data_IF_451931086528
#
_entry.id   IF_451931086528
#
_cell.length_a   1.000
_cell.length_b   1.000
_cell.length_c   1.000
_cell.angle_alpha   90.00
_cell.angle_beta   90.00
_cell.angle_gamma   90.00
#
_symmetry.space_group_name_H-M   'P 1'
#
loop_
_entity.id
_entity.type
_entity.pdbx_description
1 polymer ?
#
# COMPACT_ATOMS: atom_id res chain seq x y z
N UNK A 1 -20.66 -22.33 -58.81
CA UNK A 1 -19.48 -21.10 -58.86
C UNK A 1 -19.16 -20.82 -57.98
N UNK A 2 -17.80 -20.41 -57.63
CA UNK A 2 -17.50 -20.30 -56.65
C UNK A 2 -17.08 -18.87 -55.78
N UNK A 3 -16.90 -18.46 -54.87
CA UNK A 3 -15.58 -17.73 -54.29
C UNK A 3 -15.72 -18.24 -52.88
N UNK A 4 -14.46 -19.28 -52.69
CA UNK A 4 -13.30 -18.72 -51.60
C UNK A 4 -13.06 -17.59 -51.19
N UNK A 5 -13.17 -17.48 -49.67
CA UNK A 5 -12.45 -16.61 -48.46
C UNK A 5 -12.46 -16.65 -47.61
N UNK A 6 -11.43 -17.24 -46.77
CA UNK A 6 -10.71 -17.55 -45.20
C UNK A 6 -10.41 -16.33 -44.99
N UNK A 7 -10.28 -16.52 -43.81
CA UNK A 7 -10.07 -15.52 -42.55
C UNK A 7 -10.03 -13.65 -42.75
N UNK A 8 -11.11 -13.54 -41.28
CA UNK A 8 -10.41 -12.80 -40.71
C UNK A 8 -10.03 -12.60 -39.18
N UNK A 9 -9.27 -12.97 -38.62
CA UNK A 9 -8.44 -13.30 -37.21
C UNK A 9 -8.65 -12.30 -36.29
N UNK A 10 -9.78 -12.25 -35.52
CA UNK A 10 -9.73 -10.94 -34.05
C UNK A 10 -10.06 -11.99 -32.94
N UNK A 11 -9.36 -12.14 -31.95
CA UNK A 11 -10.32 -12.85 -30.73
C UNK A 11 -10.02 -11.55 -29.60
N UNK A 12 -11.52 -10.88 -29.96
CA UNK A 12 -12.15 -9.85 -29.15
C UNK A 12 -13.59 -10.35 -28.87
N UNK A 13 -14.27 -11.25 -29.34
CA UNK A 13 -15.96 -11.01 -29.13
C UNK A 13 -16.29 -12.37 -28.17
N UNK A 14 -15.76 -13.06 -27.32
CA UNK A 14 -15.78 -14.17 -26.76
C UNK A 14 -16.35 -13.31 -25.12
N UNK A 15 -15.51 -12.41 -25.08
CA UNK A 15 -15.69 -12.17 -23.61
C UNK A 15 -17.05 -11.09 -23.02
N UNK A 16 -17.78 -10.53 -23.99
CA UNK A 16 -19.07 -10.03 -23.83
C UNK A 16 -20.34 -10.46 -23.55
N UNK A 17 -20.76 -12.00 -24.35
CA UNK A 17 -21.43 -12.40 -24.64
C UNK A 17 -21.73 -13.37 -23.10
N UNK A 18 -21.08 -13.89 -22.83
CA UNK A 18 -21.15 -14.89 -21.47
C UNK A 18 -21.80 -13.83 -20.49
N UNK A 19 -21.24 -12.50 -20.36
CA UNK A 19 -21.31 -11.41 -19.07
C UNK A 19 -22.53 -11.11 -19.29
N UNK A 20 -23.39 -10.58 -20.44
CA UNK A 20 -24.48 -10.06 -20.86
C UNK A 20 -25.83 -11.22 -20.53
N UNK A 21 -25.72 -12.63 -20.70
CA UNK A 21 -25.92 -13.55 -20.41
C UNK A 21 -26.34 -13.61 -19.34
N UNK A 22 -25.25 -13.53 -18.41
CA UNK A 22 -24.88 -13.73 -16.67
C UNK A 22 -26.10 -12.18 -15.83
N UNK A 23 -26.16 -11.67 -16.45
CA UNK A 23 -26.63 -10.48 -16.07
C UNK A 23 -28.23 -10.47 -16.87
N UNK A 24 -28.41 -10.90 -17.93
CA UNK A 24 -29.78 -10.51 -18.50
C UNK A 24 -30.39 -12.05 -17.66
N UNK A 25 -29.70 -13.46 -17.06
CA UNK A 25 -30.49 -14.19 -16.33
C UNK A 25 -30.52 -13.83 -14.94
N UNK A 26 -29.82 -12.98 -14.60
CA UNK A 26 -29.74 -12.39 -13.08
C UNK A 26 -30.87 -11.37 -13.02
N UNK A 27 -30.75 -10.28 -13.59
CA UNK A 27 -31.56 -9.55 -14.12
C UNK A 27 -33.25 -10.19 -14.57
N UNK A 28 -33.67 -10.99 -15.36
CA UNK A 28 -34.88 -12.08 -15.35
C UNK A 28 -35.19 -12.60 -13.81
N UNK A 29 -34.38 -12.73 -13.32
CA UNK A 29 -34.09 -13.66 -11.87
C UNK A 29 -34.99 -12.74 -10.69
N UNK A 30 -34.55 -11.34 -10.93
CA UNK A 30 -34.53 -10.04 -10.61
C UNK A 30 -36.31 -9.42 -10.92
N UNK A 31 -36.87 -9.67 -11.70
CA UNK A 31 -37.87 -8.90 -12.39
C UNK A 31 -39.35 -9.83 -12.03
N UNK A 32 -38.95 -10.62 -11.38
CA UNK A 32 -40.14 -11.56 -10.98
C UNK A 32 -40.63 -11.64 -9.35
N UNK A 33 -39.55 -10.59 -8.49
CA UNK A 33 -39.74 -10.32 -7.38
C UNK A 33 -39.41 -9.44 -6.93
N UNK A 34 -40.46 -8.59 -6.64
CA UNK A 34 -40.56 -6.89 -6.00
C UNK A 34 -40.06 -7.12 -5.03
N UNK A 35 -39.32 -6.70 -4.39
CA UNK A 35 -38.78 -5.87 -2.51
C UNK A 35 -37.31 -6.46 -2.29
N UNK A 36 -36.74 -5.47 -2.20
CA UNK A 36 -35.86 -5.83 -1.08
C UNK A 36 -33.87 -6.41 -1.76
N UNK A 37 -33.59 -5.84 -1.93
CA UNK A 37 -32.01 -7.08 -1.61
C UNK A 37 -31.95 -6.69 -0.28
N UNK A 38 -32.21 -8.07 0.20
CA UNK A 38 -32.12 -7.79 1.56
C UNK A 38 -30.05 -7.67 2.04
N UNK A 39 -29.78 -6.90 2.81
CA UNK A 39 -28.19 -6.88 3.48
C UNK A 39 -28.03 -8.50 3.87
N UNK A 40 -28.86 -9.27 4.23
CA UNK A 40 -28.77 -10.66 3.84
C UNK A 40 -28.16 -11.16 2.70
N UNK A 41 -28.47 -10.98 1.85
CA UNK A 41 -28.09 -11.52 0.43
C UNK A 41 -26.57 -11.26 -0.13
N UNK A 42 -26.13 -9.90 -0.01
CA UNK A 42 -25.43 -9.28 0.11
C UNK A 42 -24.17 -9.58 1.27
N UNK A 43 -24.60 -9.94 2.44
CA UNK A 43 -23.80 -10.40 3.03
C UNK A 43 -23.48 -11.77 2.93
N UNK A 44 -24.03 -12.88 2.56
CA UNK A 44 -23.69 -14.14 1.99
C UNK A 44 -23.71 -13.98 0.78
N UNK A 45 -23.30 -13.24 -0.38
CA UNK A 45 -22.41 -13.54 -1.11
C UNK A 45 -20.55 -12.83 -0.92
N UNK A 46 -20.80 -12.09 -0.53
CA UNK A 46 -19.79 -11.52 0.25
C UNK A 46 -18.92 -12.58 1.05
N UNK A 47 -19.52 -13.53 2.36
CA UNK A 47 -19.58 -14.93 3.07
C UNK A 47 -19.16 -15.65 2.15
N UNK A 48 -19.99 -15.88 1.00
CA UNK A 48 -19.77 -16.84 0.24
C UNK A 48 -18.04 -17.05 -1.18
N UNK A 49 -18.39 -16.09 -1.41
CA UNK A 49 -16.72 -15.19 -2.48
C UNK A 49 -15.51 -15.40 -1.57
N UNK A 50 -15.27 -15.22 -0.01
CA UNK A 50 -14.87 -15.25 0.96
C UNK A 50 -14.54 -16.57 1.28
N UNK A 51 -15.23 -17.52 1.54
CA UNK A 51 -15.33 -18.90 1.79
C UNK A 51 -14.52 -19.53 0.57
N UNK A 52 -14.88 -19.20 -0.66
CA UNK A 52 -14.62 -20.00 -1.56
C UNK A 52 -12.83 -19.58 -2.19
N UNK A 53 -12.73 -18.14 -1.68
CA UNK A 53 -10.96 -17.71 -1.86
C UNK A 53 -9.97 -18.08 -0.61
N UNK A 54 -11.00 -18.31 0.83
CA UNK A 54 -10.29 -18.55 1.65
C UNK A 54 -10.10 -20.04 1.69
N UNK A 55 -10.77 -21.18 0.73
CA UNK A 55 -10.20 -22.42 1.00
C UNK A 55 -9.23 -23.06 1.24
N UNK A 56 -8.35 -22.12 0.77
CA UNK A 56 -6.62 -22.77 0.86
C UNK A 56 -6.12 -22.06 2.35
N UNK A 57 -5.29 -22.92 3.59
CA UNK A 57 -5.23 -22.14 4.60
C UNK A 57 -3.93 -20.87 5.08
N UNK A 58 -3.17 -20.87 3.92
CA UNK A 58 -2.09 -20.17 3.02
C UNK A 58 -2.94 -18.99 2.40
N UNK A 59 -4.14 -19.01 1.83
CA UNK A 59 -4.83 -17.59 1.49
C UNK A 59 -5.47 -17.09 2.24
N UNK A 60 -5.94 -17.94 3.50
CA UNK A 60 -6.84 -17.67 4.81
C UNK A 60 -5.39 -16.86 5.25
N UNK A 61 -4.53 -17.18 6.07
CA UNK A 61 -3.30 -16.70 6.69
C UNK A 61 -3.12 -15.08 6.31
N UNK A 62 -3.16 -14.89 4.60
CA UNK A 62 -2.30 -13.91 4.35
C UNK A 62 -3.20 -12.86 4.32
N UNK A 63 -4.80 -13.17 4.20
CA UNK A 63 -6.10 -12.53 4.31
C UNK A 63 -5.60 -11.62 6.00
N UNK A 64 -6.27 -12.66 6.74
CA UNK A 64 -5.91 -12.54 7.97
C UNK A 64 -4.88 -11.31 8.30
N UNK A 65 -3.77 -11.34 7.97
CA UNK A 65 -2.35 -10.72 7.58
C UNK A 65 -2.74 -9.40 7.45
N UNK A 66 -3.35 -9.59 6.90
CA UNK A 66 -3.58 -8.11 5.52
C UNK A 66 -4.78 -7.30 6.68
N UNK A 67 -5.66 -7.96 6.94
CA UNK A 67 -6.79 -7.34 7.65
C UNK A 67 -6.01 -6.78 8.90
N UNK A 68 -4.95 -7.37 9.72
CA UNK A 68 -4.45 -6.85 10.44
C UNK A 68 -3.13 -5.87 10.22
N UNK A 69 -2.60 -5.98 9.34
CA UNK A 69 -1.51 -4.70 8.42
C UNK A 69 -1.97 -4.70 7.39
N UNK A 70 -2.86 -3.96 7.21
CA UNK A 70 -3.31 -3.54 5.55
C UNK A 70 -1.89 -2.33 4.93
N UNK A 71 -1.49 -2.77 3.89
CA UNK A 71 -0.32 -2.47 2.88
C UNK A 71 0.94 -2.53 3.16
N UNK A 72 0.87 -3.84 3.60
CA UNK A 72 1.95 -4.37 3.83
C UNK A 72 2.98 -4.96 2.60
N UNK A 73 3.85 -5.10 2.36
CA UNK A 73 4.94 -5.41 1.46
C UNK A 73 4.65 -6.62 1.40
N UNK A 74 5.25 -7.16 -0.62
CA UNK A 74 5.38 -8.63 -0.76
C UNK A 74 6.11 -9.56 0.24
N UNK A 75 7.21 -9.05 0.26
CA UNK A 75 8.46 -9.61 1.27
C UNK A 75 8.18 -9.50 2.15
N UNK A 76 7.49 -8.79 3.23
CA UNK A 76 7.05 -8.53 4.48
C UNK A 76 6.05 -9.99 4.76
N UNK A 77 4.81 -9.77 3.88
CA UNK A 77 3.90 -10.71 4.34
C UNK A 77 4.42 -12.41 4.34
N UNK A 78 5.35 -12.48 2.95
CA UNK A 78 6.00 -13.88 2.99
C UNK A 78 7.06 -13.90 4.02
N UNK A 79 7.66 -12.90 4.98
CA UNK A 79 8.56 -13.43 6.26
C UNK A 79 7.74 -13.63 7.31
N UNK A 80 6.72 -12.93 7.19
CA UNK A 80 6.09 -12.57 8.57
C UNK A 80 5.13 -14.02 8.60
N UNK A 81 4.39 -14.31 7.97
CA UNK A 81 3.79 -15.78 7.78
C UNK A 81 4.69 -17.13 7.73
N UNK A 82 6.14 -16.95 7.38
CA UNK A 82 7.00 -17.53 7.53
C UNK A 82 6.34 -18.48 6.31
N UNK A 83 5.98 -18.21 4.93
CA UNK A 83 6.15 -18.69 3.50
C UNK A 83 6.87 -18.54 2.92
N UNK A 84 6.97 -19.61 1.62
CA UNK A 84 8.26 -19.74 1.03
C UNK A 84 7.47 -18.43 -0.60
N UNK A 85 8.49 -17.87 -0.74
CA UNK A 85 8.38 -16.58 -1.71
C UNK A 85 7.17 -17.43 -3.05
N UNK A 86 7.61 -18.15 -3.55
CA UNK A 86 6.58 -18.35 -4.67
C UNK A 86 5.18 -18.62 -4.26
N UNK A 87 5.54 -19.69 -2.88
CA UNK A 87 3.66 -19.85 -2.72
C UNK A 87 3.34 -18.70 -2.05
N UNK A 88 3.88 -17.73 -1.46
CA UNK A 88 3.17 -16.27 -1.58
C UNK A 88 2.64 -15.45 -2.50
N UNK A 89 3.63 -15.90 -3.64
CA UNK A 89 3.49 -14.99 -5.01
C UNK A 89 1.76 -15.35 -5.19
N UNK A 90 2.13 -16.98 -5.64
CA UNK A 90 0.71 -17.53 -6.42
C UNK A 90 -0.28 -17.04 -5.59
N UNK A 91 -0.27 -17.52 -3.81
CA UNK A 91 -1.37 -17.43 -3.15
C UNK A 91 -2.04 -15.19 -3.02
N UNK A 92 -1.24 -14.95 -2.94
CA UNK A 92 -1.48 -13.16 -3.59
C UNK A 92 -2.28 -12.59 -4.80
N UNK A 93 -1.70 -12.55 -5.77
CA UNK A 93 -1.86 -12.98 -7.25
C UNK A 93 -3.51 -13.47 -7.48
N UNK A 94 -3.74 -15.49 -6.84
CA UNK A 94 -5.46 -15.64 -6.92
C UNK A 94 -5.48 -14.80 -5.71
N UNK A 95 -5.48 -14.34 -4.61
CA UNK A 95 -6.60 -12.67 -3.68
C UNK A 95 -6.54 -12.23 -4.90
N UNK A 96 -6.13 -11.73 -5.81
CA UNK A 96 -6.40 -10.39 -6.08
C UNK A 96 -7.28 -10.53 -7.08
N UNK A 97 -6.63 -11.71 -8.40
CA UNK A 97 -7.71 -12.17 -9.64
C UNK A 97 -8.98 -12.82 -8.42
N UNK A 98 -9.28 -13.19 -7.33
CA UNK A 98 -10.85 -13.10 -6.77
C UNK A 98 -11.13 -11.86 -6.07
N UNK A 99 -10.55 -10.84 -6.25
CA UNK A 99 -11.08 -9.62 -5.57
C UNK A 99 -10.87 -9.50 -4.31
N UNK A 100 -10.83 -10.24 -3.28
CA UNK A 100 -10.44 -10.20 -2.23
C UNK A 100 -9.78 -9.09 -1.48
N UNK A 101 -8.26 -9.06 -1.88
CA UNK A 101 -7.69 -8.16 -2.40
C UNK A 101 -7.15 -7.08 -3.22
N UNK A 102 -6.72 -6.28 -3.05
CA UNK A 102 -6.30 -5.31 -4.12
C UNK A 102 -4.79 -4.95 -3.79
N UNK A 103 -4.20 -4.52 -4.98
CA UNK A 103 -2.48 -4.09 -5.22
C UNK A 103 -2.40 -2.62 -5.68
N UNK A 104 -1.85 -2.51 -4.84
CA UNK A 104 -1.03 -0.66 -5.25
C UNK A 104 0.34 -0.69 -5.10
N UNK A 105 1.18 -0.07 -6.28
CA UNK A 105 2.19 0.12 -6.74
C UNK A 105 2.52 1.45 -6.21
N UNK A 106 3.54 1.42 -4.86
CA UNK A 106 3.78 2.91 -4.46
C UNK A 106 5.03 2.73 -3.72
N UNK A 107 6.02 4.13 -4.82
CA UNK A 107 7.12 4.44 -4.36
C UNK A 107 8.12 2.61 -4.68
N UNK A 108 7.68 2.31 -6.09
CA UNK A 108 8.48 0.48 -6.46
C UNK A 108 8.03 -0.36 -4.89
N UNK A 109 7.07 -0.17 -4.49
CA UNK A 109 6.82 -1.18 -3.73
C UNK A 109 5.75 -1.83 -3.75
N UNK A 110 5.26 -2.95 -4.34
CA UNK A 110 3.73 -3.57 -4.13
C UNK A 110 3.39 -3.65 -2.44
N UNK A 111 2.33 -2.66 -2.19
CA UNK A 111 1.49 -3.11 -1.06
C UNK A 111 0.19 -3.69 -1.28
N UNK A 112 0.10 -4.23 -0.39
CA UNK A 112 -1.87 -5.12 -0.56
C UNK A 112 -2.50 -5.13 0.51
N UNK A 113 -4.03 -4.84 -0.10
CA UNK A 113 -4.87 -4.03 0.78
C UNK A 113 -6.36 -5.18 0.94
N UNK A 114 -6.91 -5.16 1.41
CA UNK A 114 -8.14 -5.83 2.18
C UNK A 114 -9.79 -5.21 1.29
N UNK A 115 -10.73 -5.61 -0.16
CA UNK A 115 -11.18 -4.87 -0.20
C UNK A 115 -12.72 -4.65 0.18
N UNK A 116 -13.01 -5.88 1.08
CA UNK A 116 -13.95 -5.60 1.75
C UNK A 116 -14.10 -4.79 3.01
N UNK A 117 -14.81 -4.03 3.58
CA UNK A 117 -15.28 -3.25 4.52
C UNK A 117 -14.04 -2.19 5.17
N UNK A 118 -13.33 -2.40 4.61
CA UNK A 118 -11.42 -1.79 5.19
C UNK A 118 -11.27 -0.33 4.67
N UNK A 119 -12.04 0.42 3.40
CA UNK A 119 -11.31 1.33 2.98
C UNK A 119 -10.66 2.89 4.07
N UNK A 120 -11.33 2.89 4.79
CA UNK A 120 -10.33 4.38 5.83
C UNK A 120 -9.51 3.54 6.45
N UNK A 121 -9.89 2.25 6.98
CA UNK A 121 -8.24 1.49 7.70
C UNK A 121 -6.80 1.67 6.56
N UNK A 122 -7.78 1.29 5.25
CA UNK A 122 -6.46 1.17 4.63
C UNK A 122 -6.05 2.54 3.87
N UNK A 123 -6.82 3.41 3.88
CA UNK A 123 -6.52 4.97 3.55
C UNK A 123 -5.64 5.52 4.64
N UNK A 124 -5.81 5.43 5.79
CA UNK A 124 -4.98 5.70 6.95
C UNK A 124 -3.90 5.27 6.95
N UNK A 125 -3.70 3.82 6.60
CA UNK A 125 -2.19 2.83 6.56
C UNK A 125 -1.59 3.21 5.37
N UNK A 126 -2.02 3.33 4.33
CA UNK A 126 -1.61 4.32 3.00
C UNK A 126 -1.16 5.34 3.00
N UNK A 127 -0.86 6.21 3.82
CA UNK A 127 -1.07 7.32 4.47
C UNK A 127 0.40 7.46 4.83
N UNK A 128 -0.15 6.53 5.98
CA UNK A 128 1.36 6.22 6.94
C UNK A 128 2.68 5.58 6.17
N UNK A 129 1.94 4.87 5.38
CA UNK A 129 3.15 4.17 4.62
C UNK A 129 4.32 4.92 3.50
N UNK A 130 3.37 5.88 2.88
CA UNK A 130 3.89 6.71 1.98
C UNK A 130 4.66 8.01 2.48
N UNK A 131 4.06 8.45 4.27
CA UNK A 131 4.68 8.97 4.95
C UNK A 131 6.48 8.77 5.18
N UNK A 132 6.55 6.87 5.71
CA UNK A 132 7.65 6.49 5.90
C UNK A 132 8.55 6.05 4.68
N UNK A 133 7.95 6.32 3.45
CA UNK A 133 8.69 5.47 1.88
C UNK A 133 9.51 7.35 1.64
N UNK A 134 8.10 8.53 1.96
CA UNK A 134 9.28 9.43 1.65
C UNK A 134 9.69 9.82 2.68
N UNK A 135 10.18 9.78 4.21
CA UNK A 135 11.47 9.93 4.95
C UNK A 135 12.69 9.07 4.50
N UNK A 136 12.41 8.04 4.18
CA UNK A 136 13.54 6.59 3.34
C UNK A 136 14.41 7.26 2.26
N UNK A 137 13.33 7.76 1.46
CA UNK A 137 14.06 8.38 0.18
C UNK A 137 14.83 9.72 0.90
N UNK A 138 14.18 10.70 1.44
CA UNK A 138 14.66 11.94 2.17
C UNK A 138 16.06 11.04 2.61
N UNK A 139 16.50 10.30 3.39
CA UNK A 139 17.16 9.75 3.95
C UNK A 139 18.44 8.84 2.86
N UNK A 140 17.93 8.43 2.51
CA UNK A 140 19.02 7.96 0.97
C UNK A 140 19.27 9.05 0.04
N UNK A 141 19.04 10.29 -0.21
CA UNK A 141 19.26 11.25 -0.62
C UNK A 141 20.63 12.08 0.81
N UNK A 142 20.34 12.30 1.70
CA UNK A 142 21.15 12.79 2.42
C UNK A 142 22.73 11.83 2.70
N UNK A 143 22.61 10.52 2.66
CA UNK A 143 23.04 9.18 2.58
C UNK A 143 23.85 9.63 1.19
N UNK A 144 23.75 10.08 -0.11
CA UNK A 144 24.37 10.10 -1.50
C UNK A 144 25.22 11.33 -1.36
N UNK A 145 24.59 12.28 -0.81
CA UNK A 145 25.09 13.89 -0.91
C UNK A 145 26.02 14.49 0.26
N UNK A 146 26.04 13.49 1.07
CA UNK A 146 25.95 13.95 2.68
C UNK A 146 25.51 15.09 3.71
N UNK A 147 25.31 16.31 3.07
CA UNK A 147 24.17 17.25 3.24
C UNK A 147 23.79 18.04 2.52
N UNK A 148 22.48 18.14 2.59
CA UNK A 148 21.95 18.86 1.36
C UNK A 148 20.89 19.84 2.21
N UNK A 149 20.27 20.64 0.76
CA UNK A 149 18.93 21.87 1.59
C UNK A 149 17.97 21.46 1.08
N UNK A 150 16.65 21.62 1.69
CA UNK A 150 15.44 20.89 1.69
C UNK A 150 14.89 21.90 0.09
N UNK A 151 15.20 22.85 -0.37
CA UNK A 151 15.40 22.58 -2.15
C UNK A 151 15.89 22.03 -3.03
N UNK A 152 16.96 21.36 -2.65
CA UNK A 152 17.95 20.34 -3.00
C UNK A 152 17.22 19.00 -3.06
N UNK A 153 16.78 18.51 -1.88
CA UNK A 153 16.14 17.61 -1.65
C UNK A 153 14.49 17.13 -2.42
N UNK A 154 13.97 18.80 -2.47
CA UNK A 154 13.11 18.64 -2.82
C UNK A 154 12.89 18.73 -4.46
N UNK A 155 13.76 19.27 -5.38
CA UNK A 155 14.19 19.19 -6.42
C UNK A 155 14.72 17.29 -6.69
N UNK A 156 15.57 16.88 -6.03
CA UNK A 156 15.87 15.47 -6.37
C UNK A 156 14.70 14.29 -6.27
N UNK A 157 14.23 14.99 -4.82
CA UNK A 157 12.44 13.90 -4.87
C UNK A 157 11.31 14.33 -5.91
N UNK A 158 11.15 14.97 -6.74
CA UNK A 158 9.94 15.57 -7.37
C UNK A 158 8.73 15.85 -6.29
N UNK A 159 9.17 16.26 -4.92
CA UNK A 159 7.98 16.87 -3.99
C UNK A 159 8.24 18.27 -3.28
N UNK A 160 6.85 18.50 -3.13
CA UNK A 160 6.91 20.29 -2.74
C UNK A 160 7.80 20.15 -1.20
N UNK A 161 8.33 21.21 -1.31
CA UNK A 161 9.39 21.96 -0.48
C UNK A 161 8.88 21.54 1.14
N UNK A 162 7.36 22.15 0.85
CA UNK A 162 6.85 22.11 2.36
C UNK A 162 6.80 20.30 3.12
N UNK A 163 5.97 19.58 2.28
CA UNK A 163 6.54 18.14 2.72
C UNK A 163 7.81 17.51 2.99
N UNK A 164 8.73 18.41 2.31
CA UNK A 164 10.21 17.82 2.43
C UNK A 164 10.21 18.22 4.38
N UNK A 165 10.43 20.04 4.40
CA UNK A 165 10.28 19.98 5.58
C UNK A 165 9.57 19.65 6.94
N UNK A 166 8.56 18.93 6.36
CA UNK A 166 7.76 18.60 7.30
C UNK A 166 8.40 17.49 8.06
N UNK A 167 8.62 16.30 6.51
CA UNK A 167 9.78 14.93 7.05
C UNK A 167 10.88 14.83 7.79
N UNK A 168 11.48 16.30 7.36
CA UNK A 168 13.19 16.76 8.09
C UNK A 168 12.42 17.16 9.45
N UNK A 169 12.10 17.93 9.67
CA UNK A 169 11.33 18.25 11.53
C UNK A 169 11.43 16.95 11.93
N UNK A 170 10.09 16.33 11.26
CA UNK A 170 9.85 14.72 12.24
C UNK A 170 11.17 13.91 12.42
N UNK A 171 12.27 14.00 11.29
CA UNK A 171 12.95 13.24 11.50
C UNK A 171 14.52 13.51 12.58
N UNK A 172 14.25 14.89 12.45
CA UNK A 172 15.32 15.82 13.41
C UNK A 172 14.65 15.54 14.78
N UNK A 173 13.28 14.86 14.95
CA UNK A 173 12.92 15.28 16.30
C UNK A 173 12.71 13.69 16.31
N UNK A 174 13.58 12.64 15.44
CA UNK A 174 13.44 10.96 16.06
C UNK A 174 15.39 11.21 16.04
N UNK A 175 16.34 11.93 15.92
CA UNK A 175 17.62 11.85 16.03
C UNK A 175 18.06 11.24 15.10
N UNK A 176 17.30 11.44 13.91
CA UNK A 176 17.71 10.28 12.59
C UNK A 176 19.17 11.44 11.46
N UNK A 177 18.12 12.92 11.90
CA UNK A 177 18.93 14.21 10.65
C UNK A 177 19.08 15.23 11.88
N UNK A 178 20.06 15.59 11.25
CA UNK A 178 20.84 17.48 12.09
C UNK A 178 20.67 18.26 11.43
N UNK A 179 20.01 19.41 11.08
CA UNK A 179 20.07 20.39 10.93
C UNK A 179 21.66 21.46 11.39
N UNK A 180 22.11 21.88 10.08
CA UNK A 180 23.70 22.74 10.49
C UNK A 180 23.13 23.89 9.40
N UNK A 181 22.58 25.09 10.05
CA UNK A 181 22.12 26.18 9.54
C UNK A 181 20.99 25.61 8.63
N UNK A 182 21.04 26.21 7.36
CA UNK A 182 20.02 25.81 6.36
C UNK A 182 20.31 24.42 5.75
N UNK A 183 21.36 23.51 5.89
CA UNK A 183 21.65 22.22 5.48
C UNK A 183 21.09 21.12 6.39
N UNK A 184 20.77 19.92 5.68
CA UNK A 184 20.52 19.04 6.84
C UNK A 184 21.12 18.07 6.72
N UNK A 185 21.75 16.88 7.44
CA UNK A 185 22.64 15.75 7.10
C UNK A 185 22.30 14.61 8.00
N UNK A 186 22.37 13.38 7.78
CA UNK A 186 22.28 11.72 8.35
C UNK A 186 22.89 12.04 10.13
N UNK A 187 22.24 11.85 11.13
CA UNK A 187 22.94 11.68 12.54
C UNK A 187 23.63 10.83 12.32
N UNK A 188 25.21 11.34 12.66
CA UNK A 188 26.09 10.11 12.80
C UNK A 188 25.70 8.65 13.95
N UNK A 189 26.03 7.29 13.70
CA UNK A 189 25.68 6.85 14.91
C UNK A 189 26.30 6.77 16.40
N UNK A 190 27.09 7.82 16.55
CA UNK A 190 27.90 7.92 18.28
C UNK A 190 27.50 9.40 18.85
N UNK A 191 26.26 9.90 18.35
CA UNK A 191 26.11 11.60 18.61
C UNK A 191 24.31 11.35 19.60
N UNK A 192 24.29 10.63 20.36
CA UNK A 192 23.23 9.67 20.68
C UNK A 192 24.30 10.23 22.48
N UNK A 193 24.63 11.57 22.90
CA UNK A 193 25.11 12.47 24.42
C UNK A 193 24.94 13.47 23.77
N UNK A 194 23.92 13.77 25.19
CA UNK A 194 23.98 15.52 25.25
C UNK A 194 23.14 16.24 25.08
N UNK A 195 21.90 15.94 25.44
CA UNK A 195 20.78 16.66 25.56
C UNK A 195 19.98 16.67 27.07
N UNK A 196 20.68 16.75 28.23
CA UNK A 196 20.28 16.84 29.66
C UNK A 196 21.23 18.12 30.08
N UNK A 197 21.82 19.11 29.85
CA UNK A 197 22.59 19.64 31.03
C UNK A 197 21.84 21.18 31.10
N UNK A 198 21.48 21.56 31.99
CA UNK A 198 20.22 22.26 32.49
C UNK A 198 21.36 23.82 32.64
N UNK A 199 21.17 24.97 32.15
CA UNK A 199 21.81 26.18 32.54
C UNK A 199 21.67 26.71 33.70
N UNK A 200 22.62 26.23 34.60
CA UNK A 200 22.87 26.79 35.56
C UNK A 200 23.26 27.98 35.97
N UNK A 201 22.44 29.30 36.31
CA UNK A 201 22.86 30.49 36.08
C UNK A 201 24.01 30.41 37.14
N UNK A 202 25.21 30.44 36.73
CA UNK A 202 25.90 31.38 37.98
C UNK A 202 25.74 33.00 38.24
N UNK A 203 25.70 33.55 38.96
CA UNK A 203 25.65 35.09 39.50
C UNK A 203 26.05 35.34 40.39
N UNK A 204 27.28 36.53 39.69
CA UNK A 204 28.14 36.94 39.92
C UNK A 204 27.66 38.54 40.19
N UNK A 205 28.07 38.85 41.75
CA UNK A 205 28.18 40.43 41.87
C UNK A 205 29.01 40.41 42.84
N UNK A 206 29.33 41.41 43.02
CA UNK A 206 30.38 41.71 44.44
C UNK A 206 29.82 41.43 46.07
#
# INVERSE_FOLDING_TARGET
MGVFVMQDTSPSAYGFLGTVEAIDYVLRAFSRTSGAISIQATSFLIGAAIMAGLKHPVRRRIYDHLIRLPGDHFRSVARSLDIAIGTARYHLAALVREGLVYKEDTNGRARYYVKAGAADVNRLYAQHWEFRDVRLRIVAVLRRLDRAQPATISKVLGISRQLVSYHLVRLEKAGRVRREGSLYRLASPGSVRGAHDGKVRLGTKP
#
